data_IF_343991547038
#
_entry.id   IF_343991547038
#
_cell.length_a   1.000
_cell.length_b   1.000
_cell.length_c   1.000
_cell.angle_alpha   90.00
_cell.angle_beta   90.00
_cell.angle_gamma   90.00
#
_symmetry.space_group_name_H-M   'P 1'
#
loop_
_entity.id
_entity.type
_entity.pdbx_description
1 polymer ?
#
# COMPACT_ATOMS: atom_id res chain seq x y z
N UNK A 1 -13.99 11.46 -18.95
CA UNK A 1 -12.84 10.41 -18.69
C UNK A 1 -12.86 10.62 -17.02
N UNK A 2 -13.00 9.55 -16.23
CA UNK A 2 -12.40 9.47 -14.61
C UNK A 2 -11.52 8.82 -14.83
N UNK A 3 -10.34 10.29 -14.81
CA UNK A 3 -8.88 9.68 -14.78
C UNK A 3 -8.53 9.44 -13.12
N UNK A 4 -8.60 7.85 -12.87
CA UNK A 4 -8.85 7.38 -11.54
C UNK A 4 -7.36 7.71 -11.28
N UNK A 5 -7.12 9.04 -10.57
CA UNK A 5 -6.19 9.95 -10.01
C UNK A 5 -5.66 9.09 -8.55
N UNK A 6 -6.26 8.33 -8.11
CA UNK A 6 -6.41 7.23 -6.58
C UNK A 6 -7.11 6.34 -6.82
N UNK A 7 -5.87 4.90 -6.83
CA UNK A 7 -6.32 3.63 -6.88
C UNK A 7 -6.08 3.66 -5.23
N UNK A 8 -6.94 3.54 -4.60
CA UNK A 8 -7.15 3.13 -2.79
C UNK A 8 -6.75 2.07 -2.73
N UNK A 9 -6.01 1.35 -1.78
CA UNK A 9 -5.31 0.12 -1.27
C UNK A 9 -5.89 0.37 0.27
N UNK A 10 -6.57 -1.14 -0.10
CA UNK A 10 -6.72 -1.33 1.84
C UNK A 10 -5.36 -2.37 2.68
N UNK A 11 -4.82 -1.56 3.15
CA UNK A 11 -4.04 -2.79 4.41
C UNK A 11 -4.96 -3.82 5.13
N UNK A 12 -4.57 -4.74 5.78
CA UNK A 12 -5.55 -6.17 6.35
C UNK A 12 -5.88 -5.29 7.91
N UNK A 13 -5.24 -4.14 8.35
CA UNK A 13 -5.84 -3.17 9.17
C UNK A 13 -6.93 -2.33 9.04
N UNK A 14 -6.99 -2.70 7.58
CA UNK A 14 -8.53 -1.64 7.29
C UNK A 14 -7.94 -0.25 7.01
N UNK A 15 -7.06 0.18 6.94
CA UNK A 15 -6.27 1.66 6.84
C UNK A 15 -5.88 1.73 5.43
N UNK A 16 -6.75 2.84 4.37
CA UNK A 16 -6.42 3.01 3.19
C UNK A 16 -5.24 3.82 3.11
N UNK A 17 -4.17 3.55 1.75
CA UNK A 17 -3.57 4.45 1.24
C UNK A 17 -3.75 4.68 -0.32
N UNK A 18 -2.98 5.49 -0.94
CA UNK A 18 -2.90 5.47 -2.41
C UNK A 18 -1.72 4.22 -2.67
N UNK A 19 -1.97 4.04 -4.14
CA UNK A 19 -1.81 2.73 -4.57
C UNK A 19 -0.07 3.24 -4.27
N UNK A 20 1.04 4.64 -4.53
CA UNK A 20 2.29 4.96 -4.28
C UNK A 20 2.82 4.65 -3.28
N UNK A 21 1.26 5.15 -2.00
CA UNK A 21 1.54 5.20 -1.00
C UNK A 21 2.35 3.79 0.09
N UNK A 22 0.82 3.03 -0.47
CA UNK A 22 1.27 1.29 -0.12
C UNK A 22 2.84 0.80 -0.43
N UNK A 23 2.88 0.96 -2.08
CA UNK A 23 4.05 0.68 -2.51
C UNK A 23 5.58 1.62 -1.66
N UNK A 24 5.10 2.32 -0.88
CA UNK A 24 6.52 3.42 -0.26
C UNK A 24 6.66 2.52 1.04
N UNK A 25 5.23 2.06 1.77
CA UNK A 25 5.43 1.40 3.05
C UNK A 25 5.96 0.10 2.66
N UNK A 26 5.32 -0.77 1.73
CA UNK A 26 5.78 -1.93 1.80
C UNK A 26 7.25 -2.18 0.91
N UNK A 27 8.25 -1.10 0.41
CA UNK A 27 9.36 -0.89 0.50
C UNK A 27 9.75 -1.44 -0.98
N UNK A 28 8.28 -1.44 -2.28
CA UNK A 28 8.39 -2.06 -2.72
C UNK A 28 8.33 -0.81 -3.97
N UNK A 29 8.95 -0.95 -5.51
CA UNK A 29 8.51 -0.28 -6.17
C UNK A 29 7.28 0.00 -7.00
N UNK A 30 6.68 1.23 -7.86
CA UNK A 30 5.66 0.87 -8.59
C UNK A 30 5.38 0.14 -9.51
N UNK A 31 6.64 -0.47 -10.08
CA UNK A 31 6.74 -0.83 -11.18
C UNK A 31 6.47 -2.59 -10.92
N UNK A 32 6.95 -2.95 -9.29
CA UNK A 32 6.96 -4.17 -8.86
C UNK A 32 5.76 -4.68 -8.66
N UNK A 33 5.23 -3.48 -8.15
CA UNK A 33 3.97 -3.94 -7.30
C UNK A 33 3.54 -4.24 -5.91
N UNK A 34 2.43 -3.86 -5.06
CA UNK A 34 1.65 -4.66 -4.17
C UNK A 34 2.38 -6.14 -3.70
N UNK A 35 2.11 -6.81 -5.05
CA UNK A 35 2.06 -8.38 -5.08
C UNK A 35 3.71 -8.34 -4.35
N UNK A 36 4.58 -7.90 -4.74
CA UNK A 36 6.03 -8.54 -4.29
C UNK A 36 6.50 -7.70 -2.57
N UNK A 37 5.40 -6.90 -2.59
CA UNK A 37 5.38 -6.84 -0.64
C UNK A 37 6.10 -7.51 0.14
N UNK A 38 6.64 -7.38 0.87
CA UNK A 38 7.27 -8.58 2.24
C UNK A 38 6.06 -8.15 3.48
N UNK A 39 5.53 -9.58 3.71
CA UNK A 39 4.21 -9.52 4.79
C UNK A 39 5.37 -9.05 6.07
N UNK A 40 5.67 -8.53 6.37
CA UNK A 40 6.84 -7.70 7.50
C UNK A 40 6.43 -6.54 7.67
N UNK A 41 6.00 -5.69 6.48
CA UNK A 41 6.11 -4.45 6.74
C UNK A 41 4.90 -3.71 7.44
N UNK A 42 5.03 -2.87 8.24
CA UNK A 42 3.75 -2.02 9.42
C UNK A 42 3.42 -1.43 8.75
N UNK A 43 1.78 -1.51 8.59
CA UNK A 43 1.13 -0.05 8.69
C UNK A 43 1.29 1.11 9.56
N UNK A 44 1.89 2.32 8.72
CA UNK A 44 2.44 3.65 9.66
C UNK A 44 1.71 4.34 11.02
N UNK A 45 0.28 3.81 10.59
CA UNK A 45 -1.07 4.49 11.05
C UNK A 45 -1.01 4.06 13.01
N UNK A 46 -1.24 2.38 12.58
CA UNK A 46 -1.67 1.22 13.38
C UNK A 46 -0.52 0.58 13.90
N UNK A 47 0.58 0.74 13.14
CA UNK A 47 1.97 -0.50 13.46
C UNK A 47 1.15 -2.42 12.93
N UNK A 48 0.65 -2.49 13.18
CA UNK A 48 -0.24 -3.70 12.58
C UNK A 48 1.04 -4.39 11.49
N UNK A 49 0.80 -5.56 11.30
CA UNK A 49 1.53 -6.18 10.21
C UNK A 49 0.65 -6.49 9.22
N UNK A 50 1.08 -5.85 7.98
CA UNK A 50 0.29 -5.93 6.91
C UNK A 50 0.41 -7.16 6.22
#
# INVERSE_FOLDING_TARGET
MQDTVFDPVSLTCGHIFCYICACKVASVTIVDGLQAANHKEKCPLCREVS
#
